data_IF_856402914370
#
_entry.id   IF_856402914370
#
_cell.length_a   1.000
_cell.length_b   1.000
_cell.length_c   1.000
_cell.angle_alpha   90.00
_cell.angle_beta   90.00
_cell.angle_gamma   90.00
#
_symmetry.space_group_name_H-M   'P 1'
#
loop_
_entity.id
_entity.type
_entity.pdbx_description
1 polymer ?
#
# COMPACT_ATOMS: atom_id res chain seq x y z
N UNK A 1 2.45 33.38 -1.24
CA UNK A 1 2.81 34.71 -2.07
C UNK A 1 4.40 34.50 -2.15
N UNK A 2 4.88 34.44 -3.39
CA UNK A 2 6.04 33.97 -3.48
C UNK A 2 7.35 35.20 -3.92
N UNK A 3 8.15 35.49 -2.79
CA UNK A 3 9.15 36.83 -2.61
C UNK A 3 9.30 36.94 -4.24
N UNK A 4 9.78 38.34 -5.01
CA UNK A 4 10.42 38.88 -6.54
C UNK A 4 11.29 37.73 -6.27
N UNK A 5 12.41 37.97 -5.12
CA UNK A 5 13.69 37.58 -4.78
C UNK A 5 13.65 35.76 -5.02
N UNK A 6 12.80 35.22 -4.78
CA UNK A 6 12.69 34.14 -4.62
C UNK A 6 12.54 33.47 -6.36
N UNK A 7 11.62 34.19 -6.95
CA UNK A 7 11.30 34.09 -8.17
C UNK A 7 12.09 33.69 -9.39
N UNK A 8 13.29 33.83 -9.10
CA UNK A 8 14.47 33.44 -9.79
C UNK A 8 14.56 32.11 -9.45
N UNK A 9 14.99 31.60 -8.91
CA UNK A 9 15.33 30.44 -8.07
C UNK A 9 14.28 29.46 -8.59
N UNK A 10 12.93 29.16 -8.89
CA UNK A 10 11.82 28.87 -9.18
C UNK A 10 12.03 28.84 -11.23
N UNK A 11 12.00 30.31 -11.58
CA UNK A 11 12.70 30.02 -12.82
C UNK A 11 13.82 29.42 -13.57
N UNK A 12 14.63 29.02 -12.77
CA UNK A 12 15.94 28.71 -12.98
C UNK A 12 15.38 27.18 -12.94
N UNK A 13 14.99 26.62 -12.21
CA UNK A 13 14.35 25.36 -11.91
C UNK A 13 13.82 25.09 -13.33
N UNK A 14 12.57 25.82 -13.44
CA UNK A 14 11.42 25.35 -14.62
C UNK A 14 12.11 25.16 -16.01
N UNK A 15 13.66 26.07 -16.34
CA UNK A 15 14.31 26.19 -17.20
C UNK A 15 14.66 24.21 -17.44
N UNK A 16 14.97 23.96 -16.57
CA UNK A 16 15.50 22.41 -16.64
C UNK A 16 14.08 21.24 -16.40
N UNK A 17 13.61 22.09 -15.76
CA UNK A 17 12.00 20.74 -15.95
C UNK A 17 11.79 20.39 -17.13
N UNK A 18 10.71 19.12 -17.27
CA UNK A 18 10.07 18.59 -18.34
C UNK A 18 9.55 19.20 -18.49
N UNK A 19 9.33 20.00 -19.99
CA UNK A 19 8.38 20.77 -20.44
C UNK A 19 7.49 19.92 -20.80
N UNK A 20 6.13 20.34 -21.00
CA UNK A 20 4.55 20.03 -21.39
C UNK A 20 4.69 19.73 -22.66
N UNK A 21 4.44 18.78 -22.95
CA UNK A 21 4.27 18.24 -24.71
C UNK A 21 2.22 18.29 -24.74
N UNK A 22 2.37 19.13 -25.99
CA UNK A 22 1.10 18.84 -26.28
C UNK A 22 0.83 18.35 -27.65
N UNK A 23 -0.48 17.81 -28.31
CA UNK A 23 -0.54 16.88 -29.45
C UNK A 23 0.34 15.69 -29.67
N UNK A 24 0.30 14.90 -28.97
CA UNK A 24 0.96 13.48 -28.73
C UNK A 24 0.66 13.04 -30.32
N UNK A 25 1.24 12.65 -31.12
CA UNK A 25 0.67 11.62 -32.22
C UNK A 25 0.47 10.13 -32.02
N UNK A 26 1.08 9.77 -30.83
CA UNK A 26 0.79 8.39 -30.17
C UNK A 26 2.07 6.96 -30.85
N UNK A 27 3.26 8.19 -31.34
CA UNK A 27 4.10 7.99 -31.35
C UNK A 27 5.30 7.85 -30.11
N UNK A 28 5.68 6.41 -29.87
CA UNK A 28 6.67 6.71 -28.73
C UNK A 28 8.02 7.11 -28.93
N UNK A 29 8.31 8.18 -27.98
CA UNK A 29 9.65 9.11 -27.99
C UNK A 29 10.53 8.68 -26.75
N UNK A 30 11.35 7.96 -26.77
CA UNK A 30 12.26 7.80 -25.32
C UNK A 30 12.71 8.95 -24.93
N UNK A 31 12.47 10.22 -25.39
CA UNK A 31 13.05 11.93 -24.94
C UNK A 31 11.86 12.12 -23.91
N UNK A 32 10.37 11.31 -24.19
CA UNK A 32 9.18 12.27 -23.56
C UNK A 32 9.66 11.17 -22.42
N UNK A 33 8.61 11.51 -21.17
CA UNK A 33 8.08 11.00 -20.44
C UNK A 33 7.20 10.82 -19.96
N UNK A 34 6.11 9.92 -20.07
CA UNK A 34 4.93 9.73 -19.66
C UNK A 34 4.28 9.14 -18.38
N UNK A 35 3.04 9.31 -17.97
CA UNK A 35 2.60 8.67 -16.83
C UNK A 35 2.94 7.32 -16.10
N UNK A 36 3.14 6.63 -17.91
CA UNK A 36 3.56 4.95 -17.27
C UNK A 36 4.84 4.40 -16.68
N UNK A 37 5.83 5.95 -17.21
CA UNK A 37 7.55 6.35 -16.74
C UNK A 37 7.28 6.12 -15.29
N UNK A 38 5.95 6.73 -14.42
CA UNK A 38 5.91 7.08 -12.69
C UNK A 38 5.54 6.39 -12.70
N UNK A 39 6.51 5.51 -11.55
CA UNK A 39 6.54 4.95 -10.30
C UNK A 39 5.51 4.86 -9.10
N UNK A 40 5.87 6.61 -8.34
CA UNK A 40 5.26 6.64 -7.68
C UNK A 40 5.39 8.49 -7.34
N UNK A 41 4.33 9.22 -6.69
CA UNK A 41 4.52 10.52 -6.50
C UNK A 41 4.58 10.76 -4.78
N UNK A 42 5.32 11.74 -3.98
CA UNK A 42 6.00 11.70 -2.72
C UNK A 42 5.20 13.36 -2.94
N UNK A 43 4.41 13.14 -1.63
CA UNK A 43 3.85 15.01 -1.08
C UNK A 43 4.47 15.01 0.39
N UNK A 44 3.86 16.11 0.81
CA UNK A 44 3.35 16.43 2.18
C UNK A 44 2.04 16.28 2.29
N UNK A 45 1.78 15.32 3.45
CA UNK A 45 0.71 15.40 3.83
C UNK A 45 -0.48 16.46 4.03
N UNK A 46 -1.74 16.17 3.55
CA UNK A 46 -2.91 17.11 3.12
C UNK A 46 -2.36 18.13 1.59
N UNK A 47 -1.41 18.27 1.09
CA UNK A 47 -1.14 18.57 -0.28
C UNK A 47 -2.06 18.13 -1.01
N UNK A 48 -2.63 19.04 -2.12
CA UNK A 48 -3.54 18.80 -2.46
C UNK A 48 -3.40 19.34 -4.11
N UNK A 49 -3.00 19.02 -5.25
CA UNK A 49 -2.81 19.27 -6.44
C UNK A 49 -3.40 19.03 -7.66
N UNK A 50 -3.06 19.43 -9.01
CA UNK A 50 -3.30 18.69 -10.17
C UNK A 50 -2.55 17.43 -10.29
N UNK A 51 -0.72 17.21 -9.28
CA UNK A 51 0.04 16.02 -9.49
C UNK A 51 -0.58 15.13 -9.01
N UNK A 52 -1.49 15.06 -7.70
CA UNK A 52 -2.24 14.70 -6.92
C UNK A 52 -3.52 14.31 -7.42
N UNK A 53 -4.24 14.53 -8.32
CA UNK A 53 -5.31 14.14 -8.23
C UNK A 53 -5.31 13.61 -9.97
N UNK A 54 -3.84 13.62 -11.28
CA UNK A 54 -3.60 13.00 -11.98
C UNK A 54 -3.19 11.48 -11.57
N UNK A 55 -2.12 11.63 -10.31
CA UNK A 55 -2.00 10.60 -9.72
C UNK A 55 -2.85 9.35 -9.12
N UNK A 56 -4.23 9.78 -8.38
CA UNK A 56 -5.33 9.14 -8.34
C UNK A 56 -6.04 8.49 -9.03
N UNK A 57 -6.48 9.52 -10.43
CA UNK A 57 -6.97 8.88 -11.91
C UNK A 57 -5.92 8.35 -12.53
N UNK A 58 -4.80 8.29 -12.98
CA UNK A 58 -4.06 7.05 -13.45
C UNK A 58 -3.74 6.02 -12.43
N UNK A 59 -3.60 6.37 -11.44
CA UNK A 59 -3.07 5.22 -10.21
C UNK A 59 -2.16 4.73 -10.07
N UNK A 60 -1.18 6.23 -10.20
CA UNK A 60 -0.20 6.02 -9.79
C UNK A 60 -0.11 6.20 -7.74
N UNK A 61 0.64 5.19 -7.32
CA UNK A 61 0.74 5.35 -5.92
C UNK A 61 1.39 6.54 -5.37
N UNK A 62 0.81 6.92 -3.97
CA UNK A 62 1.19 8.19 -3.63
C UNK A 62 1.80 7.80 -2.02
N UNK A 63 2.68 8.78 -1.97
CA UNK A 63 3.36 8.37 -0.75
C UNK A 63 3.04 9.81 -0.15
N UNK A 64 2.36 9.77 1.16
CA UNK A 64 1.94 11.20 1.78
C UNK A 64 2.94 11.37 3.08
N UNK A 65 3.79 12.21 3.21
CA UNK A 65 5.23 12.51 4.35
C UNK A 65 4.07 13.11 5.02
N UNK A 66 4.07 13.13 6.44
CA UNK A 66 3.63 13.65 7.48
C UNK A 66 4.39 14.90 8.07
N UNK A 67 5.31 14.47 8.63
CA UNK A 67 6.44 15.46 9.10
C UNK A 67 6.70 16.66 8.13
N UNK A 68 6.69 16.68 7.45
CA UNK A 68 5.98 18.18 5.95
C UNK A 68 4.90 18.62 6.83
N UNK A 69 4.87 19.56 7.70
CA UNK A 69 3.40 20.54 7.61
C UNK A 69 3.41 21.61 6.41
N UNK A 70 2.95 21.96 6.05
CA UNK A 70 2.45 22.76 4.68
C UNK A 70 0.73 23.63 5.64
N UNK A 71 0.56 24.75 4.72
CA UNK A 71 -0.58 25.66 4.98
C UNK A 71 -2.12 25.04 4.90
N UNK A 72 -1.99 23.69 3.71
CA UNK A 72 -3.37 23.34 3.23
C UNK A 72 -3.58 22.12 4.28
N UNK A 73 -5.14 21.97 4.36
CA UNK A 73 -5.23 21.55 5.59
C UNK A 73 -6.29 20.56 5.09
N UNK A 74 -6.25 19.71 4.08
CA UNK A 74 -7.25 18.85 3.13
C UNK A 74 -6.64 17.32 4.10
N UNK A 75 -7.98 16.48 4.45
CA UNK A 75 -7.51 15.41 4.76
C UNK A 75 -7.79 14.45 3.12
N UNK A 76 -6.31 13.27 2.88
CA UNK A 76 -5.79 13.03 1.79
C UNK A 76 -6.71 11.29 1.88
N UNK A 77 -7.21 11.24 2.75
CA UNK A 77 -8.28 9.69 2.90
C UNK A 77 -9.43 9.79 2.79
N UNK A 78 -9.95 11.30 2.66
CA UNK A 78 -10.94 11.28 1.71
C UNK A 78 -11.02 11.54 0.47
N UNK A 79 -10.02 11.86 -0.44
CA UNK A 79 -10.05 11.29 -1.83
C UNK A 79 -10.14 9.86 -2.46
N UNK A 80 -10.72 9.82 -3.12
CA UNK A 80 -11.08 9.11 -4.06
C UNK A 80 -9.72 7.87 -4.54
N UNK A 81 -8.63 7.44 -3.80
CA UNK A 81 -7.72 6.56 -3.78
C UNK A 81 -8.63 5.13 -3.71
N UNK A 82 -7.53 4.48 -4.74
CA UNK A 82 -8.04 2.69 -4.46
C UNK A 82 -7.37 2.30 -3.83
N UNK A 83 -7.79 1.44 -3.33
CA UNK A 83 -7.09 0.23 -1.91
C UNK A 83 -5.33 0.22 -2.56
N UNK A 84 -4.75 0.48 -1.15
CA UNK A 84 -3.20 0.53 -1.38
C UNK A 84 -2.50 1.69 -2.30
N UNK A 85 -2.93 2.10 -2.74
CA UNK A 85 -2.52 3.64 -3.42
C UNK A 85 -2.21 4.73 -2.72
N UNK A 86 -2.86 5.28 -1.54
CA UNK A 86 -2.06 6.19 -0.49
C UNK A 86 -1.45 5.18 0.41
N UNK A 87 -0.08 5.98 0.40
CA UNK A 87 0.75 4.99 1.82
C UNK A 87 1.19 6.55 2.33
N UNK A 88 1.36 5.87 3.45
CA UNK A 88 1.86 7.47 4.71
C UNK A 88 3.44 6.84 5.49
N UNK A 89 4.13 8.05 5.01
CA UNK A 89 5.28 8.09 5.77
C UNK A 89 5.48 9.41 7.15
N UNK A 90 6.57 8.24 7.90
CA UNK A 90 6.37 9.53 8.63
C UNK A 90 7.76 10.78 8.27
N UNK A 91 8.48 10.45 7.87
CA UNK A 91 9.40 11.38 6.96
C UNK A 91 9.82 10.69 6.26
N UNK A 92 10.70 11.53 5.18
CA UNK A 92 11.69 11.61 4.14
C UNK A 92 12.44 10.04 4.27
N UNK A 93 13.40 10.21 5.04
CA UNK A 93 13.64 8.63 5.21
C UNK A 93 12.76 7.48 4.98
N UNK A 94 11.63 7.18 5.49
CA UNK A 94 11.00 6.38 5.56
C UNK A 94 10.42 6.18 4.32
N UNK A 95 9.89 7.56 3.67
CA UNK A 95 9.08 7.64 2.42
C UNK A 95 10.13 6.92 0.83
N UNK A 96 11.78 7.15 1.06
CA UNK A 96 12.95 6.34 0.70
C UNK A 96 12.92 4.70 0.89
N UNK A 97 13.00 4.59 1.79
CA UNK A 97 11.97 2.84 2.26
C UNK A 97 11.47 2.23 1.81
N UNK A 98 9.73 3.10 1.42
CA UNK A 98 9.05 2.94 0.54
C UNK A 98 9.35 2.55 -0.46
N UNK A 99 9.97 3.53 -1.18
CA UNK A 99 10.31 3.51 -2.80
C UNK A 99 11.06 2.41 -3.04
N UNK A 100 12.46 1.86 -2.16
CA UNK A 100 13.21 0.87 -2.00
C UNK A 100 12.23 -0.39 -1.96
N UNK A 101 11.44 -0.63 -1.55
CA UNK A 101 10.85 -1.92 -1.01
C UNK A 101 9.74 -1.61 -1.94
N UNK A 102 8.90 -0.75 -3.08
CA UNK A 102 8.14 -1.21 -4.24
C UNK A 102 9.28 -1.37 -5.35
N UNK A 103 10.36 -0.96 -5.15
CA UNK A 103 11.59 -1.26 -6.27
C UNK A 103 11.91 -2.72 -6.67
N UNK A 104 11.83 -2.92 -5.48
CA UNK A 104 12.50 -4.80 -5.21
C UNK A 104 10.96 -5.63 -4.74
N UNK A 105 9.88 -5.24 -4.61
CA UNK A 105 8.51 -6.47 -4.60
C UNK A 105 8.10 -6.32 -3.53
N UNK A 106 9.43 -5.81 -2.12
CA UNK A 106 8.99 -6.43 -0.69
C UNK A 106 7.77 -5.38 -0.05
N UNK A 107 7.34 -6.26 0.51
CA UNK A 107 5.96 -5.23 2.07
C UNK A 107 6.29 -4.04 2.28
N UNK A 108 5.95 -3.09 1.80
CA UNK A 108 6.25 -2.01 2.76
C UNK A 108 6.08 -1.94 4.54
N UNK A 109 5.32 -3.31 4.51
CA UNK A 109 5.09 -3.03 6.41
C UNK A 109 6.14 -4.36 6.92
N UNK A 110 7.05 -4.47 6.25
CA UNK A 110 7.95 -5.48 6.89
C UNK A 110 9.53 -4.80 6.80
N UNK A 111 8.98 -3.45 6.56
CA UNK A 111 10.26 -2.13 6.64
C UNK A 111 10.69 -2.13 7.97
N UNK A 112 9.54 -1.62 8.97
CA UNK A 112 10.00 -1.63 10.01
C UNK A 112 9.74 -2.78 11.28
N UNK A 113 10.46 -2.81 12.58
CA UNK A 113 10.13 -3.32 13.26
C UNK A 113 9.52 -3.21 14.51
N UNK A 114 8.53 -3.75 15.48
CA UNK A 114 8.12 -5.52 15.09
C UNK A 114 7.63 -5.85 13.57
N UNK A 115 7.57 -7.08 12.66
CA UNK A 115 6.97 -7.77 11.92
C UNK A 115 6.08 -8.45 11.83
N UNK A 116 4.80 -8.22 11.94
CA UNK A 116 3.89 -8.97 12.37
C UNK A 116 3.85 -10.51 12.06
N UNK A 117 3.38 -11.39 13.03
CA UNK A 117 3.58 -12.68 12.79
C UNK A 117 3.09 -13.21 11.45
N UNK A 118 4.00 -14.33 10.82
CA UNK A 118 3.11 -15.23 10.07
C UNK A 118 2.68 -16.15 10.27
N UNK A 119 1.13 -15.79 9.60
CA UNK A 119 0.53 -16.78 10.04
C UNK A 119 0.43 -18.61 8.94
N UNK A 120 1.13 -19.72 10.21
CA UNK A 120 1.49 -20.82 9.41
C UNK A 120 -0.14 -21.88 9.23
N UNK A 121 -0.24 -22.26 8.15
CA UNK A 121 -1.52 -23.42 7.71
C UNK A 121 -1.01 -24.24 7.36
N UNK A 122 -1.31 -25.51 8.78
CA UNK A 122 -0.84 -26.83 8.27
C UNK A 122 -1.58 -27.17 7.28
N UNK A 123 -1.65 -27.88 6.24
CA UNK A 123 -2.51 -28.67 5.46
C UNK A 123 -2.17 -30.08 5.61
N UNK A 124 -3.04 -31.19 6.55
CA UNK A 124 -3.23 -32.17 6.71
C UNK A 124 -3.51 -32.78 5.37
N UNK A 125 -2.58 -33.58 4.46
CA UNK A 125 -2.49 -34.50 3.29
C UNK A 125 -4.19 -35.42 4.16
N UNK A 126 -5.68 -34.76 3.47
CA UNK A 126 -6.41 -35.80 3.81
C UNK A 126 -5.93 -37.48 3.23
N UNK A 127 -6.15 -38.47 4.05
CA UNK A 127 -5.87 -40.08 3.24
C UNK A 127 -6.51 -40.08 2.15
N UNK A 128 -6.33 -40.55 1.15
CA UNK A 128 -7.32 -40.88 0.03
C UNK A 128 -7.80 -42.42 0.54
N UNK A 129 -9.14 -42.01 0.90
CA UNK A 129 -9.34 -43.18 0.61
C UNK A 129 -10.04 -43.88 -0.25
N UNK A 130 -9.01 -45.12 -0.51
CA UNK A 130 -9.48 -45.57 -1.54
C UNK A 130 -10.81 -45.74 -2.03
N UNK A 131 -11.53 -45.10 -2.95
CA UNK A 131 -13.23 -45.61 -3.20
C UNK A 131 -12.97 -46.65 -4.09
N UNK A 132 -13.54 -47.53 -3.34
CA UNK A 132 -14.17 -48.91 -3.57
C UNK A 132 -15.49 -48.27 -4.87
N UNK A 133 -15.08 -49.44 -5.71
CA UNK A 133 -16.21 -48.61 -6.96
C UNK A 133 -17.63 -48.25 -6.81
N UNK A 134 -17.75 -47.16 -8.26
CA UNK A 134 -18.92 -47.12 -8.93
C UNK A 134 -19.58 -45.94 -7.84
N UNK A 135 -19.46 -44.53 -8.21
CA UNK A 135 -20.63 -43.53 -8.52
C UNK A 135 -20.87 -42.37 -8.52
N UNK A 136 -20.74 -41.64 -9.01
CA UNK A 136 -21.25 -39.89 -9.35
C UNK A 136 -19.76 -39.14 -8.49
N UNK A 137 -18.94 -38.10 -9.48
CA UNK A 137 -18.49 -37.39 -8.77
C UNK A 137 -19.01 -35.88 -9.39
N UNK A 138 -19.28 -35.63 -7.81
CA UNK A 138 -20.09 -34.23 -7.46
C UNK A 138 -18.83 -32.87 -7.01
N UNK A 139 -18.82 -31.99 -8.14
CA UNK A 139 -17.44 -31.15 -7.79
C UNK A 139 -18.66 -30.23 -7.17
N UNK A 140 -18.28 -29.80 -5.51
CA UNK A 140 -18.32 -29.28 -4.98
C UNK A 140 -17.63 -28.06 -5.27
N UNK A 141 -18.09 -26.28 -5.49
CA UNK A 141 -17.79 -25.39 -5.90
C UNK A 141 -17.61 -24.74 -4.37
N UNK A 142 -16.37 -24.43 -3.77
CA UNK A 142 -16.10 -23.74 -2.83
C UNK A 142 -16.92 -22.08 -2.64
N UNK A 143 -18.00 -21.85 -2.57
CA UNK A 143 -18.78 -20.58 -2.54
C UNK A 143 -18.40 -19.76 -0.80
N UNK A 144 -17.86 -19.52 -1.11
CA UNK A 144 -17.36 -18.15 0.05
C UNK A 144 -18.64 -17.41 0.49
N UNK A 145 -18.77 -18.10 1.46
CA UNK A 145 -20.15 -16.85 2.39
C UNK A 145 -21.44 -17.51 2.84
N UNK A 146 -20.76 -17.68 4.12
CA UNK A 146 -21.94 -16.87 5.17
C UNK A 146 -21.14 -16.38 6.68
N UNK A 147 -22.31 -15.36 6.89
CA UNK A 147 -21.82 -14.58 8.38
C UNK A 147 -22.29 -15.59 9.48
N UNK A 148 -21.38 -15.03 10.42
CA UNK A 148 -21.06 -15.12 12.14
C UNK A 148 -22.49 -14.94 12.09
N UNK A 149 -23.44 -15.94 13.06
CA UNK A 149 -23.93 -15.99 14.48
C UNK A 149 -24.51 -17.20 15.36
N UNK A 150 -24.01 -17.05 16.55
CA UNK A 150 -24.25 -17.81 17.49
C UNK A 150 -24.37 -19.12 17.83
N UNK A 151 -23.75 -19.34 19.09
CA UNK A 151 -24.09 -20.74 20.02
C UNK A 151 -23.04 -21.58 20.69
N UNK A 152 -22.56 -21.39 21.76
CA UNK A 152 -21.98 -22.76 22.84
C UNK A 152 -20.65 -22.95 22.49
N UNK A 153 -19.85 -22.60 23.53
CA UNK A 153 -18.69 -23.19 23.90
C UNK A 153 -18.18 -24.37 23.82
N UNK A 154 -16.97 -24.79 23.89
CA UNK A 154 -15.84 -25.49 25.03
C UNK A 154 -14.39 -25.30 23.99
N UNK A 155 -13.48 -24.09 24.80
CA UNK A 155 -13.33 -24.58 26.28
C UNK A 155 -11.90 -25.46 26.33
N UNK A 156 -10.93 -24.80 26.25
CA UNK A 156 -9.60 -25.17 26.86
C UNK A 156 -8.40 -24.16 27.23
N UNK A 157 -8.46 -23.45 28.30
CA UNK A 157 -7.25 -22.49 28.81
C UNK A 157 -6.18 -23.18 29.27
N UNK A 158 -4.67 -23.22 29.15
CA UNK A 158 -3.61 -23.45 29.83
C UNK A 158 -2.96 -22.07 30.15
N UNK A 159 -3.68 -21.66 31.67
CA UNK A 159 -2.55 -20.87 32.48
C UNK A 159 -1.51 -21.54 32.96
N UNK A 160 -0.23 -21.10 32.86
CA UNK A 160 0.72 -21.41 33.60
C UNK A 160 0.55 -20.81 35.29
N UNK A 161 0.21 -21.20 36.13
CA UNK A 161 0.14 -21.10 37.98
C UNK A 161 1.28 -21.36 38.07
N UNK A 162 2.77 -20.18 38.81
CA UNK A 162 3.24 -21.15 39.81
C UNK A 162 2.87 -20.60 40.95
N UNK A 163 3.08 -21.56 41.90
CA UNK A 163 2.67 -21.69 43.27
C UNK A 163 4.49 -22.25 43.91
N UNK A 164 4.62 -21.96 45.04
CA UNK A 164 5.28 -22.38 46.28
C UNK A 164 6.59 -22.46 46.15
N UNK A 165 7.87 -22.06 47.43
CA UNK A 165 7.10 -21.94 49.04
C UNK A 165 7.92 -21.30 50.07
N UNK A 166 7.36 -20.76 50.90
CA UNK A 166 7.46 -20.36 52.45
C UNK A 166 9.07 -20.38 52.56
N UNK A 167 9.54 -19.58 53.34
CA UNK A 167 9.49 -18.85 54.85
C UNK A 167 9.61 -17.69 54.78
#
# INVERSE_FOLDING_TARGET
VISSTYLFCVLKGLNKAPRVVTGVNGAYDPSMISAEDISCLVIPDGCVGLPTLAAIQQGIPVIAVRNNTNLMRNDLSELPFRAGQLKYAENYYEAAGIMAAMRTGVASSTLARPMAPIRIERFSRSKATKANGNGKVTIASNGNGKAKANGKTNGHTNGHVVNGTKA
#
